data_IF_462460663767
#
_entry.id   IF_462460663767
#
_cell.length_a   1.000
_cell.length_b   1.000
_cell.length_c   1.000
_cell.angle_alpha   90.00
_cell.angle_beta   90.00
_cell.angle_gamma   90.00
#
_symmetry.space_group_name_H-M   'P 1'
#
loop_
_entity.id
_entity.type
_entity.pdbx_description
1 polymer ?
#
# COMPACT_ATOMS: atom_id res chain seq x y z
N UNK A 1 12.12 18.63 0.76
CA UNK A 1 13.36 18.48 0.90
C UNK A 1 13.79 17.94 -0.54
N UNK A 2 15.41 18.74 -0.58
CA UNK A 2 15.78 18.73 -2.21
C UNK A 2 16.46 17.16 -1.82
N UNK A 3 16.41 16.46 -2.97
CA UNK A 3 17.21 15.93 -3.10
C UNK A 3 18.39 15.77 -2.83
N UNK A 4 19.35 16.63 -2.64
CA UNK A 4 20.69 17.07 -2.32
C UNK A 4 20.99 17.14 -0.58
N UNK A 5 19.62 17.81 -0.78
CA UNK A 5 19.70 17.78 1.19
C UNK A 5 19.34 16.52 1.88
N UNK A 6 18.87 15.68 1.68
CA UNK A 6 18.34 14.30 1.98
C UNK A 6 19.39 13.14 1.77
N UNK A 7 20.10 13.51 0.34
CA UNK A 7 21.39 12.35 0.26
C UNK A 7 22.26 12.83 1.11
N UNK A 8 23.18 14.38 1.43
CA UNK A 8 24.07 14.87 2.05
C UNK A 8 23.65 14.18 2.98
N UNK A 9 22.53 14.80 4.19
CA UNK A 9 21.86 13.93 5.37
C UNK A 9 22.02 12.25 5.57
N UNK A 10 22.08 11.52 4.74
CA UNK A 10 22.00 10.10 4.25
C UNK A 10 23.82 9.99 4.32
N UNK A 11 24.43 10.52 3.65
CA UNK A 11 25.87 10.45 3.26
C UNK A 11 26.83 10.94 4.91
N UNK A 12 26.17 11.81 5.47
CA UNK A 12 26.63 12.77 6.86
C UNK A 12 26.44 11.49 8.20
N UNK A 13 24.92 10.65 7.82
CA UNK A 13 24.48 9.85 8.89
C UNK A 13 23.64 11.03 9.91
N UNK A 14 23.17 11.95 9.19
CA UNK A 14 23.10 12.88 10.15
C UNK A 14 21.37 12.36 10.62
N UNK A 15 20.80 12.21 11.73
CA UNK A 15 19.48 11.53 11.98
C UNK A 15 18.40 13.28 11.91
N UNK A 16 17.84 13.11 10.98
CA UNK A 16 16.20 13.81 11.37
C UNK A 16 15.51 13.29 12.47
N UNK A 17 15.06 13.82 13.63
CA UNK A 17 13.87 13.69 14.29
C UNK A 17 12.92 12.83 13.83
N UNK A 18 12.71 11.47 13.96
CA UNK A 18 11.75 10.55 13.54
C UNK A 18 12.27 9.87 12.62
N UNK A 19 13.52 9.58 12.04
CA UNK A 19 14.33 9.15 10.69
C UNK A 19 15.24 7.81 11.44
N UNK A 20 15.05 6.61 11.03
CA UNK A 20 16.01 5.66 11.17
C UNK A 20 16.46 5.62 9.96
N UNK A 21 17.70 5.44 9.90
CA UNK A 21 18.76 5.19 8.97
C UNK A 21 19.47 3.53 9.55
N UNK A 22 19.09 2.76 8.47
CA UNK A 22 19.46 1.27 8.38
C UNK A 22 20.73 1.15 7.35
N UNK A 23 21.47 1.22 7.40
CA UNK A 23 22.83 0.72 6.08
C UNK A 23 23.03 -0.86 6.02
N UNK A 24 23.08 -0.84 4.86
CA UNK A 24 24.06 -2.65 4.46
C UNK A 24 24.57 -2.99 5.58
N UNK A 25 24.53 -4.30 5.84
CA UNK A 25 25.10 -4.84 6.98
C UNK A 25 26.76 -4.77 6.67
N UNK A 26 27.12 -4.29 7.75
CA UNK A 26 28.72 -4.15 7.71
C UNK A 26 29.45 -2.78 6.81
N UNK A 27 28.12 -2.03 6.44
CA UNK A 27 28.48 -0.45 5.92
C UNK A 27 28.41 0.34 6.71
N UNK A 28 28.38 1.58 6.88
CA UNK A 28 28.61 2.52 7.89
C UNK A 28 27.97 3.75 6.91
N UNK A 29 28.15 3.91 5.50
CA UNK A 29 27.84 4.93 5.01
C UNK A 29 26.41 4.59 4.06
N UNK A 30 26.14 5.47 2.86
CA UNK A 30 25.15 5.23 1.65
C UNK A 30 25.86 4.75 0.64
N UNK A 31 25.07 4.55 -0.30
CA UNK A 31 25.90 4.35 -1.71
C UNK A 31 26.10 3.26 -1.99
N UNK A 32 25.31 2.02 -1.22
CA UNK A 32 26.02 0.39 -0.46
C UNK A 32 24.86 -0.43 -1.11
N UNK A 33 24.62 -0.74 -2.49
CA UNK A 33 23.61 -2.34 -2.87
C UNK A 33 24.33 -3.20 -1.47
N UNK A 34 23.30 -4.16 -1.24
CA UNK A 34 23.21 -5.29 -0.66
C UNK A 34 24.16 -6.17 -1.71
N UNK A 35 25.04 -7.59 -1.36
CA UNK A 35 25.17 -8.96 -1.69
C UNK A 35 23.74 -9.32 -2.98
N UNK A 36 23.16 -9.47 -2.26
CA UNK A 36 21.57 -10.15 -2.61
C UNK A 36 20.94 -9.32 -3.95
N UNK A 37 21.05 -8.05 -3.29
CA UNK A 37 20.37 -6.73 -4.46
C UNK A 37 21.14 -6.77 -5.64
N UNK A 38 22.69 -6.53 -5.73
CA UNK A 38 23.62 -6.61 -6.80
C UNK A 38 23.35 -8.09 -7.57
N UNK A 39 22.98 -9.32 -6.78
CA UNK A 39 22.83 -10.16 -8.22
C UNK A 39 21.49 -10.60 -8.59
N UNK A 40 20.85 -9.44 -8.21
CA UNK A 40 19.27 -9.43 -8.30
C UNK A 40 19.04 -8.96 -9.49
N UNK A 41 19.59 -7.60 -9.74
CA UNK A 41 19.81 -6.21 -10.36
C UNK A 41 20.62 -6.82 -11.36
N UNK A 42 21.34 -7.56 -11.64
CA UNK A 42 22.16 -7.99 -12.09
C UNK A 42 22.08 -8.27 -13.97
N UNK A 43 21.15 -9.01 -14.12
CA UNK A 43 20.69 -9.09 -15.50
C UNK A 43 19.90 -7.96 -15.82
N UNK A 44 19.23 -6.88 -15.20
CA UNK A 44 19.06 -5.31 -15.27
C UNK A 44 20.28 -4.70 -15.97
N UNK A 45 21.18 -4.58 -15.28
CA UNK A 45 22.31 -3.68 -15.17
C UNK A 45 23.06 -4.32 -16.59
N UNK A 46 22.73 -5.63 -16.68
CA UNK A 46 23.86 -6.02 -18.30
C UNK A 46 22.75 -6.26 -19.28
N UNK A 47 21.20 -6.22 -19.18
CA UNK A 47 20.27 -5.86 -20.35
C UNK A 47 21.12 -4.87 -21.38
N UNK A 48 20.53 -5.17 -22.62
CA UNK A 48 21.03 -4.29 -23.23
C UNK A 48 19.65 -3.77 -23.24
N UNK A 49 19.10 -2.36 -23.71
CA UNK A 49 18.13 -1.62 -23.94
C UNK A 49 17.18 -2.71 -24.43
N UNK A 50 16.15 -2.74 -24.79
CA UNK A 50 15.57 -3.07 -25.55
C UNK A 50 15.14 -2.67 -26.72
N UNK A 51 15.39 -3.06 -27.83
CA UNK A 51 14.77 -1.94 -29.23
C UNK A 51 13.31 -2.54 -28.87
N UNK A 52 12.55 -1.90 -28.18
CA UNK A 52 11.09 -1.96 -27.90
C UNK A 52 10.69 -1.52 -28.81
N UNK A 53 10.49 -2.01 -30.42
CA UNK A 53 9.52 -1.24 -31.29
C UNK A 53 8.33 -1.56 -31.24
N UNK A 54 7.73 -2.05 -30.43
CA UNK A 54 6.20 -2.44 -29.91
C UNK A 54 6.10 -1.99 -28.23
N UNK A 55 4.83 -1.66 -28.26
CA UNK A 55 4.20 -1.19 -27.14
C UNK A 55 3.49 -2.12 -25.92
N UNK A 56 4.28 -2.85 -25.05
CA UNK A 56 3.83 -3.74 -24.22
C UNK A 56 2.33 -4.17 -24.28
N UNK A 57 1.65 -5.12 -23.64
CA UNK A 57 0.29 -5.18 -23.80
C UNK A 57 -0.01 -4.82 -22.35
N UNK A 58 -1.04 -4.87 -21.89
CA UNK A 58 -1.75 -4.65 -20.60
C UNK A 58 -0.88 -6.19 -19.78
N UNK A 59 -1.72 -6.98 -20.32
CA UNK A 59 -1.28 -8.33 -19.67
C UNK A 59 -0.30 -8.87 -19.63
N UNK A 60 1.07 -8.15 -20.65
CA UNK A 60 2.36 -8.67 -20.60
C UNK A 60 2.89 -7.82 -19.56
N UNK A 61 2.05 -6.85 -19.38
CA UNK A 61 3.10 -5.76 -18.16
C UNK A 61 2.52 -6.43 -16.77
N UNK A 62 1.32 -6.65 -16.66
CA UNK A 62 0.75 -7.23 -15.42
C UNK A 62 1.75 -8.44 -15.25
N UNK A 63 2.01 -9.81 -16.09
CA UNK A 63 3.05 -11.01 -16.07
C UNK A 63 4.07 -10.63 -15.68
N UNK A 64 4.68 -9.48 -15.93
CA UNK A 64 5.75 -9.22 -15.59
C UNK A 64 5.62 -8.81 -14.03
N UNK A 65 4.79 -7.96 -13.68
CA UNK A 65 4.49 -7.65 -12.27
C UNK A 65 4.48 -8.29 -11.52
N UNK A 66 3.92 -9.88 -11.51
CA UNK A 66 4.10 -10.98 -10.79
C UNK A 66 5.07 -11.80 -9.87
N UNK A 67 6.09 -11.21 -10.68
CA UNK A 67 7.55 -11.87 -10.43
C UNK A 67 7.27 -13.43 -10.76
N UNK A 68 8.55 -13.82 -9.94
CA UNK A 68 8.43 -15.41 -9.91
C UNK A 68 7.68 -15.90 -8.99
N UNK A 69 6.86 -17.19 -9.15
CA UNK A 69 6.47 -17.68 -7.83
C UNK A 69 7.66 -18.05 -7.14
N UNK A 70 7.03 -17.96 -5.53
CA UNK A 70 8.00 -17.83 -4.33
C UNK A 70 9.27 -17.28 -4.61
N UNK A 71 9.71 -16.10 -4.84
CA UNK A 71 10.24 -15.31 -4.86
C UNK A 71 10.91 -14.80 -3.35
N UNK A 72 9.40 -14.63 -2.40
CA UNK A 72 9.11 -13.88 -1.08
C UNK A 72 9.46 -15.10 -0.29
N UNK A 73 10.46 -14.78 0.20
CA UNK A 73 10.60 -15.64 1.73
C UNK A 73 9.47 -15.64 2.65
N UNK A 74 9.09 -16.56 3.27
CA UNK A 74 7.72 -16.75 4.31
C UNK A 74 8.73 -16.60 5.83
N UNK A 75 8.32 -15.74 6.25
CA UNK A 75 9.31 -15.38 7.58
C UNK A 75 8.35 -15.48 8.81
N UNK A 76 6.98 -15.65 8.39
CA UNK A 76 6.42 -15.80 9.50
C UNK A 76 6.93 -17.43 10.63
N UNK A 77 6.37 -17.40 11.55
CA UNK A 77 7.30 -18.28 12.54
C UNK A 77 5.91 -19.19 13.41
N UNK A 78 4.99 -18.34 13.27
CA UNK A 78 3.32 -19.05 13.72
C UNK A 78 2.41 -19.24 12.71
N UNK A 79 1.47 -20.06 13.39
CA UNK A 79 0.58 -20.67 12.23
C UNK A 79 -0.58 -19.71 12.46
N UNK A 80 -0.74 -19.77 10.69
CA UNK A 80 -2.24 -18.46 10.51
C UNK A 80 -3.32 -18.86 9.95
N UNK A 81 -4.58 -18.80 10.38
CA UNK A 81 -5.84 -19.03 9.75
C UNK A 81 -5.84 -18.12 8.45
N UNK A 82 -5.51 -18.35 7.32
CA UNK A 82 -6.38 -17.45 6.13
C UNK A 82 -7.23 -18.00 5.30
N UNK A 83 -8.08 -16.88 5.07
CA UNK A 83 -9.25 -17.34 4.78
C UNK A 83 -9.69 -15.83 3.17
N UNK A 84 -10.25 -16.19 2.09
CA UNK A 84 -10.87 -15.61 1.04
C UNK A 84 -11.83 -15.19 1.33
N UNK A 85 -12.34 -13.73 1.65
CA UNK A 85 -13.67 -13.07 1.84
C UNK A 85 -14.16 -12.11 0.86
N UNK A 86 -15.07 -11.86 0.79
CA UNK A 86 -16.16 -10.79 -0.02
C UNK A 86 -16.71 -9.94 1.12
N UNK A 87 -15.81 -8.56 1.16
CA UNK A 87 -16.30 -7.66 2.16
C UNK A 87 -16.91 -6.42 1.22
N UNK A 88 -18.12 -5.88 1.49
CA UNK A 88 -18.94 -5.34 0.60
C UNK A 88 -18.50 -5.31 -1.12
N UNK A 89 -18.94 -6.17 -1.61
CA UNK A 89 -18.49 -6.82 -3.42
C UNK A 89 -16.94 -6.45 -3.34
N UNK A 90 -16.29 -6.52 -2.44
CA UNK A 90 -14.73 -6.17 -2.65
C UNK A 90 -14.00 -7.54 -2.72
N UNK A 91 -13.27 -8.38 -3.78
CA UNK A 91 -12.16 -9.70 -2.84
C UNK A 91 -11.43 -9.08 -1.91
N UNK A 92 -11.05 -9.94 -0.83
CA UNK A 92 -10.23 -9.50 0.03
C UNK A 92 -9.62 -11.06 0.70
N UNK A 93 -8.53 -11.18 1.27
CA UNK A 93 -7.97 -12.10 1.98
C UNK A 93 -7.44 -11.86 3.35
N UNK A 94 -7.92 -12.23 4.46
CA UNK A 94 -8.28 -12.40 6.02
C UNK A 94 -6.67 -13.35 6.29
N UNK A 95 -5.60 -12.31 7.21
CA UNK A 95 -4.70 -13.00 7.68
C UNK A 95 -4.70 -13.03 8.91
N UNK A 96 -4.69 -14.04 10.39
CA UNK A 96 -5.17 -14.11 11.91
C UNK A 96 -4.22 -14.86 12.46
N UNK A 97 -3.56 -14.32 13.53
CA UNK A 97 -2.96 -15.58 14.03
C UNK A 97 -3.51 -16.73 14.62
N UNK A 98 -3.85 -18.10 14.21
CA UNK A 98 -4.53 -19.26 14.96
C UNK A 98 -4.68 -19.25 16.17
N UNK A 99 -3.68 -18.82 16.78
CA UNK A 99 -4.41 -19.17 18.40
C UNK A 99 -4.65 -17.76 19.10
N UNK A 100 -4.84 -16.92 18.25
CA UNK A 100 -6.54 -16.05 18.91
C UNK A 100 -7.25 -16.26 18.30
N UNK A 101 -7.63 -17.22 17.34
CA UNK A 101 -9.23 -17.08 16.77
C UNK A 101 -10.15 -16.44 17.51
N UNK A 102 -10.90 -15.66 16.99
CA UNK A 102 -12.42 -15.64 17.67
C UNK A 102 -12.20 -14.66 18.57
N UNK A 103 -11.15 -14.31 19.01
CA UNK A 103 -10.99 -12.74 19.93
C UNK A 103 -11.17 -11.61 18.63
N UNK A 104 -10.85 -10.39 19.24
CA UNK A 104 -11.08 -8.99 18.78
C UNK A 104 -10.04 -8.39 18.60
N UNK A 105 -9.17 -8.40 17.67
CA UNK A 105 -7.95 -7.56 17.65
C UNK A 105 -7.68 -6.22 16.44
N UNK A 106 -6.62 -5.86 16.69
CA UNK A 106 -6.24 -4.42 15.90
C UNK A 106 -5.90 -5.38 14.64
N UNK A 107 -6.91 -4.48 13.53
CA UNK A 107 -6.79 -4.71 12.06
C UNK A 107 -5.70 -3.99 11.53
N UNK A 108 -4.83 -4.40 10.38
CA UNK A 108 -4.19 -3.69 9.49
C UNK A 108 -4.93 -3.95 8.12
N UNK A 109 -5.84 -3.08 7.41
CA UNK A 109 -5.94 -2.99 5.97
C UNK A 109 -4.77 -2.84 5.14
N UNK A 110 -4.46 -4.24 3.98
CA UNK A 110 -3.73 -3.78 3.63
C UNK A 110 -3.78 -3.46 1.90
N UNK A 111 -2.93 -2.87 1.26
CA UNK A 111 -3.36 -2.84 -0.26
C UNK A 111 -1.75 -3.15 -1.05
N UNK A 112 -1.50 -4.14 -2.05
CA UNK A 112 -0.57 -4.32 -2.66
C UNK A 112 -0.14 -3.49 -3.73
N UNK A 113 1.41 -3.51 -3.69
CA UNK A 113 1.71 -2.66 -5.11
C UNK A 113 1.28 -3.13 -6.32
N UNK A 114 1.54 -2.56 -7.74
CA UNK A 114 1.81 -3.32 -8.72
C UNK A 114 1.06 -2.15 -9.84
N UNK A 115 1.43 -0.61 -9.11
CA UNK A 115 1.43 0.47 -10.29
C UNK A 115 0.11 0.89 -10.80
N UNK A 116 -0.46 0.37 -10.10
CA UNK A 116 -2.32 0.48 -10.17
C UNK A 116 -3.06 -0.59 -11.56
N UNK A 117 -2.41 -1.02 -11.94
CA UNK A 117 -2.76 -1.78 -12.95
C UNK A 117 -2.50 -3.69 -12.72
N UNK A 118 -1.64 -3.78 -11.71
CA UNK A 118 -1.07 -5.31 -11.48
C UNK A 118 -1.07 -5.35 -10.37
N UNK A 119 -0.74 -6.42 -9.79
CA UNK A 119 -0.61 -7.20 -8.67
C UNK A 119 -1.50 -8.34 -8.08
N UNK A 120 -1.24 -8.59 -7.11
CA UNK A 120 -3.12 -9.77 -6.19
C UNK A 120 -2.59 -9.79 -4.87
N UNK A 121 -3.62 -10.10 -3.92
CA UNK A 121 -3.34 -10.73 -2.40
C UNK A 121 -1.88 -11.68 -2.79
N UNK A 122 -2.30 -12.54 -3.72
CA UNK A 122 -0.77 -13.52 -3.55
C UNK A 122 0.26 -13.01 -3.46
N UNK A 123 0.65 -12.02 -4.66
CA UNK A 123 1.93 -11.31 -4.72
C UNK A 123 2.33 -10.70 -3.29
N UNK A 124 1.01 -10.24 -2.10
CA UNK A 124 1.46 -9.51 -1.19
C UNK A 124 1.50 -10.75 0.09
N UNK A 125 1.46 -12.48 -0.26
CA UNK A 125 0.96 -12.84 0.74
C UNK A 125 2.35 -13.02 1.98
N UNK A 126 3.16 -13.15 1.26
CA UNK A 126 4.41 -13.31 2.16
C UNK A 126 4.23 -12.22 3.55
N UNK A 127 4.25 -11.16 3.08
CA UNK A 127 4.35 -9.45 3.65
C UNK A 127 2.99 -9.44 4.71
N UNK A 128 1.73 -10.01 4.32
CA UNK A 128 0.97 -10.02 4.69
C UNK A 128 0.74 -10.95 6.22
N UNK A 129 1.65 -12.53 5.45
CA UNK A 129 1.97 -13.01 6.64
C UNK A 129 2.65 -12.96 8.21
N UNK A 130 3.58 -12.07 7.36
CA UNK A 130 4.81 -11.45 8.62
C UNK A 130 3.79 -10.55 9.38
N UNK A 131 3.30 -9.50 8.65
CA UNK A 131 2.30 -8.76 9.33
C UNK A 131 1.72 -9.25 10.49
N UNK A 132 0.83 -9.92 9.86
CA UNK A 132 -0.19 -10.89 10.98
C UNK A 132 0.60 -11.13 12.16
N UNK A 133 1.69 -12.21 11.70
CA UNK A 133 2.75 -13.07 12.92
C UNK A 133 3.04 -12.15 13.80
N UNK A 134 3.94 -11.30 13.66
CA UNK A 134 5.20 -10.65 14.48
C UNK A 134 3.79 -9.42 15.06
N UNK A 135 3.44 -8.89 14.38
CA UNK A 135 2.14 -7.60 14.94
C UNK A 135 1.21 -8.32 15.73
N UNK A 136 0.76 -9.35 15.80
CA UNK A 136 -0.35 -9.92 16.96
C UNK A 136 -1.45 -9.68 16.03
N UNK A 137 -1.63 -8.94 14.83
CA UNK A 137 -3.08 -8.58 14.08
C UNK A 137 -4.03 -9.34 13.45
N UNK A 138 -4.47 -8.61 12.81
CA UNK A 138 -5.49 -8.94 11.93
C UNK A 138 -4.99 -7.98 10.53
N UNK A 139 -4.75 -9.24 9.61
CA UNK A 139 -4.29 -7.92 8.34
C UNK A 139 -5.63 -8.39 6.91
N UNK A 140 -6.39 -7.77 6.49
CA UNK A 140 -7.34 -7.72 5.46
C UNK A 140 -6.61 -7.28 4.40
N UNK A 141 -6.23 -8.03 3.98
CA UNK A 141 -4.90 -8.02 2.14
C UNK A 141 -6.67 -7.85 0.93
N UNK A 142 -6.78 -6.67 0.45
CA UNK A 142 -7.86 -6.01 -0.61
C UNK A 142 -7.37 -6.09 -1.83
N UNK A 143 -8.25 -6.51 -2.65
CA UNK A 143 -7.75 -7.21 -4.03
C UNK A 143 -9.15 -5.99 -5.24
N UNK A 144 -7.77 -5.03 -5.10
CA UNK A 144 -8.80 -4.01 -5.69
C UNK A 144 -9.04 -3.83 -7.10
N UNK A 145 -10.11 -3.44 -7.49
CA UNK A 145 -10.04 -3.08 -8.78
C UNK A 145 -8.69 -2.22 -9.69
N UNK A 146 -8.51 -3.01 -11.09
CA UNK A 146 -7.21 -2.18 -11.45
C UNK A 146 -7.61 -1.52 -12.17
N UNK A 147 -7.04 -0.58 -13.18
CA UNK A 147 -7.21 -0.13 -14.36
C UNK A 147 -6.17 -0.88 -15.47
N UNK A 148 -6.37 -0.71 -16.52
CA UNK A 148 -7.52 0.10 -17.27
C UNK A 148 -8.85 0.29 -17.16
N UNK A 149 -9.65 -1.40 -17.18
CA UNK A 149 -11.21 -2.10 -16.86
C UNK A 149 -11.37 -0.79 -15.91
N UNK A 150 -10.80 -0.49 -14.94
CA UNK A 150 -11.52 0.37 -13.82
C UNK A 150 -9.95 1.62 -12.93
N UNK A 151 -10.44 2.57 -13.66
CA UNK A 151 -9.53 3.65 -13.75
C UNK A 151 -9.87 4.91 -12.43
N UNK A 152 -9.25 5.42 -12.03
CA UNK A 152 -9.43 6.12 -11.17
C UNK A 152 -10.72 6.48 -11.56
N UNK A 153 -11.22 6.89 -9.68
CA UNK A 153 -10.53 6.35 -8.64
C UNK A 153 -11.36 4.93 -7.90
N UNK A 154 -11.54 4.37 -8.69
CA UNK A 154 -12.20 2.33 -8.46
C UNK A 154 -10.78 2.33 -7.31
N UNK A 155 -9.96 1.77 -7.51
CA UNK A 155 -8.87 1.09 -6.42
C UNK A 155 -9.18 2.11 -5.18
N UNK A 156 -9.35 3.62 -5.21
CA UNK A 156 -9.36 4.42 -3.92
C UNK A 156 -10.90 4.07 -3.34
N UNK A 157 -11.88 3.93 -3.96
CA UNK A 157 -13.34 3.85 -3.59
C UNK A 157 -13.30 2.22 -3.23
N UNK A 158 -13.03 1.34 -4.02
CA UNK A 158 -12.86 0.32 -3.02
C UNK A 158 -11.98 -0.17 -1.23
N UNK A 159 -11.22 0.49 -1.97
CA UNK A 159 -10.48 0.38 -0.27
C UNK A 159 -11.06 1.29 1.06
N UNK A 160 -11.87 2.33 0.38
CA UNK A 160 -12.68 3.28 1.32
C UNK A 160 -14.04 2.07 1.47
N UNK A 161 -14.78 1.48 0.91
CA UNK A 161 -15.38 0.81 1.20
C UNK A 161 -15.47 -0.36 2.30
N UNK A 162 -14.36 -1.45 1.78
CA UNK A 162 -13.85 -2.28 2.92
C UNK A 162 -13.79 -1.69 3.98
N UNK A 163 -13.04 -0.25 4.36
CA UNK A 163 -12.82 0.50 5.57
C UNK A 163 -14.25 0.38 6.23
N UNK A 164 -14.61 1.29 5.62
CA UNK A 164 -16.32 1.68 5.98
C UNK A 164 -17.20 0.62 6.65
N UNK A 165 -17.15 -1.05 6.57
CA UNK A 165 -17.87 -1.79 6.03
C UNK A 165 -17.57 -2.84 7.25
N UNK A 166 -15.66 -2.70 7.36
CA UNK A 166 -15.37 -2.95 8.44
C UNK A 166 -15.84 -2.43 9.62
N UNK A 167 -15.69 -1.19 9.38
CA UNK A 167 -15.96 -0.54 11.00
C UNK A 167 -17.91 -0.79 11.36
N UNK A 168 -18.28 -0.57 10.46
CA UNK A 168 -19.71 -0.88 10.69
C UNK A 168 -20.21 -2.36 10.85
N UNK A 169 -19.19 -3.38 10.78
CA UNK A 169 -19.50 -4.50 11.11
C UNK A 169 -18.62 -5.26 12.05
N UNK A 170 -18.03 -4.20 12.61
CA UNK A 170 -16.55 -4.75 13.63
C UNK A 170 -16.93 -5.93 14.57
N UNK A 171 -18.23 -6.06 14.94
CA UNK A 171 -18.47 -7.51 15.53
C UNK A 171 -18.08 -8.60 15.14
N UNK A 172 -18.87 -8.55 13.97
CA UNK A 172 -18.69 -9.82 12.63
C UNK A 172 -17.33 -9.72 12.34
N UNK A 173 -16.92 -9.02 12.20
CA UNK A 173 -15.44 -9.51 11.86
C UNK A 173 -14.07 -9.28 12.85
N UNK A 174 -14.50 -8.85 13.59
CA UNK A 174 -13.46 -9.42 14.66
C UNK A 174 -12.53 -8.21 14.95
N UNK A 175 -12.80 -6.83 14.49
CA UNK A 175 -11.94 -5.79 14.27
C UNK A 175 -12.02 -4.99 15.87
N UNK A 176 -10.80 -4.32 16.13
CA UNK A 176 -11.24 -2.93 16.95
C UNK A 176 -11.63 -2.14 16.52
N UNK A 177 -13.20 -1.84 16.84
CA UNK A 177 -13.58 0.14 16.68
C UNK A 177 -12.48 1.11 16.62
N UNK A 178 -12.01 0.96 17.67
CA UNK A 178 -10.77 1.87 17.73
C UNK A 178 -9.66 1.73 16.73
N UNK A 179 -9.58 2.50 15.84
CA UNK A 179 -8.28 2.80 14.77
C UNK A 179 -7.76 1.72 14.03
N UNK A 180 -8.54 1.23 12.61
CA UNK A 180 -7.58 0.64 11.80
C UNK A 180 -6.53 1.34 11.60
N UNK A 181 -5.15 0.41 11.28
CA UNK A 181 -3.95 0.73 10.61
C UNK A 181 -3.81 0.62 8.93
N UNK A 182 -3.52 1.37 8.22
CA UNK A 182 -3.65 1.24 7.02
C UNK A 182 -2.59 1.17 6.52
N UNK A 183 -1.99 0.18 5.80
CA UNK A 183 -1.03 -0.36 5.18
C UNK A 183 -0.87 -0.49 3.63
N UNK A 184 0.62 -0.27 2.67
CA UNK A 184 0.68 -0.90 1.75
C UNK A 184 2.11 -0.68 1.13
N UNK A 185 2.33 -0.96 -0.05
CA UNK A 185 3.50 -0.97 -0.72
C UNK A 185 2.94 -0.22 -2.24
N UNK A 186 3.99 0.64 -2.62
CA UNK A 186 3.95 1.03 -4.18
C UNK A 186 2.51 1.74 -3.86
N UNK A 187 2.06 1.79 -5.57
CA UNK A 187 0.80 2.27 -5.66
C UNK A 187 0.08 1.90 -4.29
N UNK A 188 -0.36 0.78 -3.63
CA UNK A 188 -0.46 0.34 -2.79
C UNK A 188 -0.54 1.66 -1.36
N UNK A 189 0.75 1.60 -1.39
CA UNK A 189 0.84 2.81 0.41
C UNK A 189 0.50 4.09 -0.64
N UNK A 190 -0.15 4.33 -1.87
CA UNK A 190 -0.04 5.82 -2.66
C UNK A 190 -2.01 5.41 -2.13
N UNK A 191 -2.95 4.75 -2.56
CA UNK A 191 -3.90 4.12 -2.09
C UNK A 191 -4.00 4.00 -0.41
N UNK A 192 -3.83 3.75 0.31
CA UNK A 192 -3.28 3.82 1.54
C UNK A 192 -3.40 5.23 2.18
N UNK A 193 -2.67 6.05 1.43
CA UNK A 193 -2.85 7.57 1.63
C UNK A 193 -3.87 8.35 1.32
N UNK A 194 -4.27 7.84 -0.31
CA UNK A 194 -5.69 8.54 -0.52
C UNK A 194 -6.70 8.11 0.47
N UNK A 195 -6.82 7.04 0.88
CA UNK A 195 -8.11 6.09 1.66
C UNK A 195 -8.05 7.04 3.38
N UNK A 196 -6.53 7.10 3.54
CA UNK A 196 -6.78 7.87 4.85
C UNK A 196 -7.19 9.39 4.62
N UNK A 197 -6.78 10.22 3.34
CA UNK A 197 -7.46 11.44 3.19
C UNK A 197 -8.94 11.57 2.96
N UNK A 198 -9.29 10.03 2.48
CA UNK A 198 -11.02 10.18 2.41
C UNK A 198 -11.54 10.39 3.69
N UNK A 199 -10.71 9.41 4.72
CA UNK A 199 -11.42 8.99 6.53
C UNK A 199 -11.18 10.68 7.04
N UNK A 200 -10.15 11.28 6.79
CA UNK A 200 -9.69 12.42 7.48
C UNK A 200 -10.28 14.03 6.70
N UNK A 201 -10.90 14.33 5.80
CA UNK A 201 -10.86 14.99 4.83
C UNK A 201 -12.22 15.23 4.37
N UNK A 202 -12.23 14.10 3.58
CA UNK A 202 -13.97 14.58 2.98
C UNK A 202 -14.70 13.92 3.89
N UNK A 203 -14.96 12.72 4.22
CA UNK A 203 -15.65 11.74 5.04
C UNK A 203 -15.81 12.11 6.59
N UNK A 204 -14.90 12.57 7.18
CA UNK A 204 -14.46 13.07 8.45
C UNK A 204 -14.72 12.21 9.73
N UNK A 205 -15.01 10.45 9.18
CA UNK A 205 -14.77 9.36 10.18
C UNK A 205 -14.13 9.05 11.24
N UNK A 206 -12.74 9.43 10.46
CA UNK A 206 -12.35 9.27 11.75
C UNK A 206 -11.76 8.19 12.16
N UNK A 207 -11.32 7.11 11.33
CA UNK A 207 -11.79 5.37 11.56
C UNK A 207 -9.81 5.11 11.43
N UNK A 208 -9.23 5.69 10.85
CA UNK A 208 -7.84 5.77 10.37
C UNK A 208 -6.78 6.30 11.63
N UNK A 209 -5.99 5.14 12.24
CA UNK A 209 -5.41 5.39 13.19
C UNK A 209 -3.67 5.42 13.10
N UNK A 210 -3.38 4.61 12.37
CA UNK A 210 -1.43 4.71 11.73
C UNK A 210 -1.34 4.54 10.67
N UNK A 211 -0.44 4.81 10.09
CA UNK A 211 -0.30 4.53 8.32
C UNK A 211 1.13 3.56 8.33
N UNK A 212 1.35 2.16 7.84
CA UNK A 212 1.99 2.10 7.57
C UNK A 212 2.82 1.75 6.12
N UNK A 213 3.29 2.58 5.62
CA UNK A 213 3.96 2.69 4.08
C UNK A 213 4.99 1.93 3.49
N UNK A 214 5.13 0.94 2.71
CA UNK A 214 6.10 0.81 2.05
C UNK A 214 6.68 1.43 0.75
N UNK A 215 7.97 2.72 0.46
CA UNK A 215 7.96 2.70 -0.09
C UNK A 215 6.73 3.32 -1.38
N UNK A 216 6.16 3.92 -0.42
CA UNK A 216 4.27 4.56 -1.54
C UNK A 216 5.08 5.41 -2.49
N UNK A 217 3.87 4.74 -3.68
CA UNK A 217 3.86 6.43 -4.64
C UNK A 217 2.90 7.15 -4.30
N UNK A 218 3.58 8.50 -3.73
CA UNK A 218 3.23 9.47 -3.40
C UNK A 218 3.57 10.05 -4.88
N UNK A 219 1.90 11.11 -5.55
CA UNK A 219 2.52 11.51 -6.72
C UNK A 219 3.33 12.61 -6.29
N UNK A 220 4.21 12.64 -6.82
CA UNK A 220 5.31 13.94 -6.51
C UNK A 220 4.17 15.14 -6.75
N UNK A 221 3.85 16.03 -5.57
CA UNK A 221 3.42 17.48 -5.41
C UNK A 221 4.76 17.74 -6.66
N UNK A 222 4.79 17.87 -7.49
CA UNK A 222 5.53 18.79 -8.32
C UNK A 222 5.55 20.06 -7.65
N UNK A 223 5.72 20.38 -6.31
CA UNK A 223 6.05 22.06 -5.92
C UNK A 223 6.62 22.45 -7.16
N UNK A 224 6.54 22.94 -7.88
CA UNK A 224 6.35 23.79 -9.37
C UNK A 224 5.30 24.86 -9.38
N UNK A 225 5.81 26.01 -7.97
CA UNK A 225 5.23 27.18 -8.06
C UNK A 225 3.84 26.83 -7.09
N UNK A 226 4.42 27.64 -5.57
CA UNK A 226 3.53 28.15 -4.53
C UNK A 226 2.86 29.24 -4.82
N UNK A 227 3.32 29.91 -5.81
CA UNK A 227 2.43 30.90 -6.17
C UNK A 227 1.03 30.83 -6.74
N UNK A 228 0.50 30.12 -7.11
CA UNK A 228 -0.93 29.38 -7.94
C UNK A 228 -1.80 28.67 -6.95
N UNK A 229 -1.41 28.08 -5.52
CA UNK A 229 -2.06 28.54 -4.39
C UNK A 229 -3.14 27.36 -4.23
N UNK A 230 -3.17 26.05 -4.90
CA UNK A 230 -3.85 25.16 -4.71
C UNK A 230 -4.15 24.75 -3.21
N UNK A 231 -4.45 25.87 -2.53
CA UNK A 231 -4.67 25.43 -0.97
C UNK A 231 -5.21 23.89 -0.69
N UNK A 232 -5.06 22.69 -0.17
CA UNK A 232 -5.01 21.83 0.44
C UNK A 232 -6.85 21.66 0.58
N UNK A 233 -7.39 22.94 1.17
CA UNK A 233 -8.84 22.94 0.97
C UNK A 233 -9.40 22.98 -0.27
N UNK A 234 -9.13 23.77 -1.14
CA UNK A 234 -9.62 23.49 -2.77
C UNK A 234 -9.56 22.45 -3.32
N UNK A 235 -8.68 21.77 -3.44
CA UNK A 235 -8.20 20.24 -3.66
C UNK A 235 -9.12 19.53 -2.83
N UNK A 236 -9.66 19.52 -1.32
CA UNK A 236 -10.51 18.78 -0.46
C UNK A 236 -12.00 18.94 -1.10
N UNK A 237 -12.04 20.24 -1.62
CA UNK A 237 -13.63 20.27 -1.93
C UNK A 237 -13.71 19.70 -3.31
N UNK A 238 -12.76 19.84 -4.65
CA UNK A 238 -12.72 19.11 -5.64
C UNK A 238 -13.32 17.65 -5.31
N UNK A 239 -11.95 17.08 -4.55
CA UNK A 239 -12.46 15.58 -4.15
C UNK A 239 -13.51 15.63 -3.70
N UNK A 240 -14.39 16.43 -2.49
CA UNK A 240 -15.52 16.12 -2.07
C UNK A 240 -16.76 16.38 -3.45
N UNK A 241 -16.46 16.95 -3.92
CA UNK A 241 -17.68 17.10 -5.41
C UNK A 241 -17.25 15.71 -6.08
N UNK A 242 -16.15 15.92 -6.96
CA UNK A 242 -15.90 14.05 -7.56
C UNK A 242 -16.34 12.98 -6.67
N UNK A 243 -15.86 13.07 -5.95
CA UNK A 243 -16.63 11.81 -4.56
C UNK A 243 -18.41 11.89 -4.43
N UNK A 244 -18.68 13.16 -4.30
CA UNK A 244 -20.01 13.21 -4.09
C UNK A 244 -20.97 12.90 -5.31
N UNK A 245 -20.34 13.34 -6.36
CA UNK A 245 -20.81 12.93 -7.83
C UNK A 245 -21.02 11.45 -8.10
N UNK A 246 -20.50 10.10 -7.76
CA UNK A 246 -20.39 9.16 -7.42
C UNK A 246 -21.63 8.97 -6.18
N UNK A 247 -22.79 9.14 -6.53
CA UNK A 247 -24.06 8.81 -5.40
C UNK A 247 -23.91 7.50 -4.78
N UNK A 248 -24.62 7.44 -3.80
CA UNK A 248 -24.68 6.18 -3.28
C UNK A 248 -24.91 4.93 -3.85
N UNK A 249 -25.99 4.86 -5.23
CA UNK A 249 -26.48 3.65 -6.47
C UNK A 249 -25.08 3.24 -7.05
N UNK A 250 -24.08 3.98 -7.07
CA UNK A 250 -22.69 3.65 -7.28
C UNK A 250 -21.86 2.98 -6.16
N UNK A 251 -21.94 3.02 -5.11
CA UNK A 251 -21.23 2.40 -4.13
C UNK A 251 -22.05 1.21 -3.85
N UNK A 252 -23.27 0.68 -3.91
CA UNK A 252 -23.97 -0.42 -3.87
C UNK A 252 -22.94 -1.68 -3.96
#
# INVERSE_FOLDING_TARGET
MDYQEALASLERGQKQAGMTVKFVPGKTTGGWLSDETRVNLAPVFNASPAQADEKPSIQDMRDRMMGAPGSKKNIAQHPLQIENMVIDGVATRRYRPAALAGQVLPTVLYFHGGAYYGGSVAGAEMLCRALADFAGCQVISVDYPMAPEHPFPAASLAYYRVLNYLHEYADWYQTTPAGFVLAGDSAGGGLALTTAYLDRVVFATNWVEKLVLNYPDVPGARIEDTSAGIEFKEFGEQMRALFKSFSSDTLA
#
